data_IF_121575703888
#
_entry.id   IF_121575703888
#
_cell.length_a   1.000
_cell.length_b   1.000
_cell.length_c   1.000
_cell.angle_alpha   90.00
_cell.angle_beta   90.00
_cell.angle_gamma   90.00
#
_symmetry.space_group_name_H-M   'P 1'
#
loop_
_entity.id
_entity.type
_entity.pdbx_description
1 polymer ?
#
# COMPACT_ATOMS: atom_id res chain seq x y z
N UNK A 1 -70.09 -34.47 96.19
CA UNK A 1 -68.55 -34.38 96.23
C UNK A 1 -68.29 -34.84 94.62
N UNK A 2 -67.59 -34.10 93.69
CA UNK A 2 -67.34 -34.10 92.64
C UNK A 2 -66.56 -34.94 92.12
N UNK A 3 -66.36 -36.09 91.08
CA UNK A 3 -65.36 -36.43 90.33
C UNK A 3 -64.89 -35.66 88.81
N UNK A 4 -63.93 -34.92 88.94
CA UNK A 4 -63.57 -34.18 87.32
C UNK A 4 -63.07 -35.29 86.47
N UNK A 5 -63.18 -34.92 85.51
CA UNK A 5 -62.98 -35.84 84.64
C UNK A 5 -62.96 -35.12 83.54
N UNK A 6 -60.72 -34.77 83.41
CA UNK A 6 -60.57 -34.08 82.81
C UNK A 6 -60.26 -34.37 81.31
N UNK A 7 -60.43 -33.82 79.94
CA UNK A 7 -60.04 -33.52 79.11
C UNK A 7 -60.37 -34.45 77.98
N UNK A 8 -60.93 -34.03 77.07
CA UNK A 8 -61.45 -34.22 75.55
C UNK A 8 -61.65 -32.75 75.02
N UNK A 9 -60.17 -31.87 74.54
CA UNK A 9 -60.58 -31.01 73.38
C UNK A 9 -61.52 -31.52 72.25
N UNK A 10 -62.24 -30.29 71.29
CA UNK A 10 -63.25 -31.16 70.53
C UNK A 10 -61.94 -30.28 69.07
N UNK A 11 -62.45 -30.42 68.21
CA UNK A 11 -62.37 -30.46 66.83
C UNK A 11 -60.49 -30.33 66.00
N UNK A 12 -60.17 -31.67 65.26
CA UNK A 12 -59.65 -31.21 64.00
C UNK A 12 -59.92 -29.96 63.33
N UNK A 13 -59.54 -29.15 63.05
CA UNK A 13 -60.11 -28.14 62.35
C UNK A 13 -60.33 -29.08 60.54
N UNK A 14 -61.58 -28.19 60.01
CA UNK A 14 -61.35 -28.89 58.48
C UNK A 14 -60.15 -27.98 58.02
N UNK A 15 -59.58 -28.52 57.27
CA UNK A 15 -58.69 -28.28 56.72
C UNK A 15 -59.62 -27.57 55.26
N UNK A 16 -59.06 -26.18 55.15
CA UNK A 16 -59.46 -25.39 54.13
C UNK A 16 -59.17 -25.64 52.83
N UNK A 17 -59.55 -26.62 51.74
CA UNK A 17 -58.79 -26.93 50.65
C UNK A 17 -59.48 -25.47 49.81
N UNK A 18 -58.21 -24.97 49.10
CA UNK A 18 -58.53 -24.06 48.42
C UNK A 18 -58.34 -24.42 47.03
N UNK A 19 -60.11 -23.98 46.55
CA UNK A 19 -60.07 -24.08 45.19
C UNK A 19 -59.60 -23.13 44.30
N UNK A 20 -59.08 -23.58 42.98
CA UNK A 20 -58.41 -22.66 42.31
C UNK A 20 -59.78 -22.46 41.59
N UNK A 21 -60.35 -20.81 41.49
CA UNK A 21 -61.21 -20.11 40.68
C UNK A 21 -60.84 -20.56 39.38
N UNK A 22 -62.02 -20.41 38.75
CA UNK A 22 -61.67 -20.81 36.73
C UNK A 22 -61.64 -19.24 36.38
N UNK A 23 -60.39 -19.18 35.85
CA UNK A 23 -59.81 -18.17 34.69
C UNK A 23 -61.13 -17.84 33.64
N UNK A 24 -61.34 -17.29 34.17
CA UNK A 24 -62.61 -16.25 32.99
C UNK A 24 -61.61 -16.60 31.76
N UNK A 25 -62.14 -16.77 30.63
CA UNK A 25 -61.36 -16.92 29.29
C UNK A 25 -62.15 -16.32 28.26
N UNK A 26 -61.33 -14.97 28.13
CA UNK A 26 -61.92 -13.51 27.13
C UNK A 26 -61.90 -13.96 25.89
N UNK A 27 -62.65 -14.23 25.46
CA UNK A 27 -62.64 -14.45 23.66
C UNK A 27 -61.63 -13.67 23.15
N UNK A 28 -60.73 -14.40 22.03
CA UNK A 28 -59.62 -13.37 21.91
C UNK A 28 -60.16 -12.77 20.55
N UNK A 29 -60.14 -11.51 19.68
CA UNK A 29 -60.20 -10.83 19.00
C UNK A 29 -59.65 -11.88 17.56
N UNK A 30 -60.75 -12.02 16.37
CA UNK A 30 -60.33 -12.79 14.86
C UNK A 30 -59.20 -11.63 14.69
N UNK A 31 -57.87 -12.65 14.57
CA UNK A 31 -56.72 -11.84 13.86
C UNK A 31 -56.79 -12.16 12.22
N UNK A 32 -57.38 -11.07 12.25
CA UNK A 32 -56.95 -10.95 10.38
C UNK A 32 -55.76 -11.09 9.85
N UNK A 33 -55.42 -11.89 8.78
CA UNK A 33 -53.92 -11.44 8.43
C UNK A 33 -54.06 -10.31 8.11
N UNK A 34 -52.59 -9.36 7.93
CA UNK A 34 -52.67 -8.16 7.54
C UNK A 34 -51.82 -8.11 6.26
N UNK A 35 -52.23 -7.63 5.21
CA UNK A 35 -51.62 -7.89 3.87
C UNK A 35 -50.59 -6.82 4.29
N UNK A 36 -48.90 -7.25 3.85
CA UNK A 36 -48.16 -6.21 4.02
C UNK A 36 -48.08 -4.93 2.94
N UNK A 37 -49.07 -4.85 1.79
CA UNK A 37 -48.75 -3.90 0.61
C UNK A 37 -49.53 -2.78 1.68
N UNK A 38 -50.46 -2.32 2.91
CA UNK A 38 -50.65 -1.43 3.21
C UNK A 38 -50.88 -1.35 4.78
N UNK A 39 -49.85 -1.34 5.23
CA UNK A 39 -49.70 -0.88 6.42
C UNK A 39 -49.89 0.47 6.83
N UNK A 40 -50.84 0.88 7.13
CA UNK A 40 -51.13 1.92 7.80
C UNK A 40 -49.89 3.00 8.29
N UNK A 41 -49.93 4.01 8.10
CA UNK A 41 -48.71 4.73 8.83
C UNK A 41 -48.94 4.88 10.69
N UNK A 42 -50.13 4.88 10.68
CA UNK A 42 -50.83 5.20 12.05
C UNK A 42 -51.89 4.19 12.23
N UNK A 43 -52.43 3.53 13.03
CA UNK A 43 -53.30 2.55 13.65
C UNK A 43 -53.35 3.17 14.70
N UNK A 44 -54.95 3.11 15.08
CA UNK A 44 -55.41 3.56 16.71
C UNK A 44 -56.45 2.08 16.30
N UNK A 45 -56.18 1.58 18.20
CA UNK A 45 -57.74 0.88 18.61
C UNK A 45 -57.52 1.29 20.49
N UNK A 46 -59.19 0.85 20.64
CA UNK A 46 -59.45 1.44 21.67
C UNK A 46 -60.05 -0.16 22.67
N UNK A 47 -59.30 -0.02 24.09
CA UNK A 47 -58.58 -1.21 24.47
C UNK A 47 -60.42 -1.19 25.49
N UNK A 48 -60.54 -2.14 25.92
CA UNK A 48 -61.87 -2.61 26.93
C UNK A 48 -62.21 -1.84 28.04
N UNK A 49 -61.14 -1.07 28.45
CA UNK A 49 -60.58 -0.22 29.83
C UNK A 49 -61.01 1.30 29.35
N UNK A 50 -61.39 1.40 27.66
CA UNK A 50 -61.98 2.72 27.14
C UNK A 50 -60.40 3.92 27.18
N UNK A 51 -58.99 3.08 27.06
CA UNK A 51 -57.98 3.20 26.64
C UNK A 51 -57.93 4.12 24.87
N UNK A 52 -57.42 4.64 24.21
CA UNK A 52 -56.83 4.76 22.75
C UNK A 52 -55.68 4.46 22.92
N UNK A 53 -54.87 3.01 21.87
CA UNK A 53 -53.40 3.07 22.06
C UNK A 53 -53.34 3.26 20.57
N UNK A 54 -52.48 4.09 20.14
CA UNK A 54 -51.88 4.68 18.79
C UNK A 54 -50.83 4.64 18.20
N UNK A 55 -50.63 3.14 17.82
CA UNK A 55 -49.38 3.12 17.03
C UNK A 55 -48.66 3.59 15.94
N UNK A 56 -47.23 4.10 15.38
CA UNK A 56 -46.71 4.27 14.30
C UNK A 56 -45.82 3.52 13.59
N UNK A 57 -46.03 3.41 12.54
CA UNK A 57 -45.09 2.75 11.39
C UNK A 57 -44.04 3.28 11.60
N UNK A 58 -42.95 3.03 12.43
CA UNK A 58 -41.27 3.28 11.91
C UNK A 58 -40.58 2.60 10.70
N UNK A 59 -40.58 3.23 9.71
CA UNK A 59 -39.99 2.19 8.66
C UNK A 59 -38.35 1.95 9.15
N UNK A 60 -38.28 0.40 8.19
CA UNK A 60 -36.93 -0.35 8.66
C UNK A 60 -36.33 0.24 8.02
N UNK A 61 -34.73 0.78 8.87
CA UNK A 61 -33.72 1.29 8.51
C UNK A 61 -33.13 0.59 7.26
N UNK A 62 -33.37 0.29 6.16
CA UNK A 62 -32.81 0.25 4.77
C UNK A 62 -31.47 -0.37 5.20
N UNK A 63 -30.87 -1.71 4.89
CA UNK A 63 -29.25 -1.63 4.98
C UNK A 63 -29.12 -0.96 3.49
N UNK A 64 -28.05 -0.05 3.83
CA UNK A 64 -27.56 0.37 2.87
C UNK A 64 -26.60 0.12 1.89
N UNK A 65 -27.13 -0.27 0.22
CA UNK A 65 -26.20 -0.66 -0.38
C UNK A 65 -24.75 -1.24 -0.42
N UNK A 66 -24.17 -2.51 0.10
CA UNK A 66 -22.81 -2.06 0.30
C UNK A 66 -21.98 -1.66 -0.92
N UNK A 67 -21.78 -0.58 -1.01
CA UNK A 67 -20.08 -0.42 -1.98
C UNK A 67 -19.88 -1.10 -2.24
N UNK A 68 -20.10 -1.70 -3.76
CA UNK A 68 -18.96 -2.94 -4.01
C UNK A 68 -17.66 -2.98 -4.07
N UNK A 69 -17.30 -3.44 -2.89
CA UNK A 69 -15.65 -3.37 -2.80
C UNK A 69 -15.02 -3.20 -4.13
N UNK A 70 -13.83 -2.20 -4.02
CA UNK A 70 -12.91 -1.72 -5.12
C UNK A 70 -12.08 -3.49 -5.28
N UNK A 71 -12.28 -3.66 -6.73
CA UNK A 71 -11.64 -4.74 -6.63
C UNK A 71 -9.91 -5.37 -6.61
N UNK A 72 -9.35 -3.72 -6.35
CA UNK A 72 -7.97 -3.43 -6.32
C UNK A 72 -7.60 -2.31 -5.46
N UNK A 73 -7.00 -2.60 -4.18
CA UNK A 73 -6.88 -1.31 -3.34
C UNK A 73 -6.18 -0.39 -3.98
N UNK A 74 -6.31 1.02 -3.81
CA UNK A 74 -5.59 2.15 -4.66
C UNK A 74 -4.31 2.13 -3.29
N UNK A 75 -4.51 1.71 -2.57
CA UNK A 75 -2.92 1.44 -1.71
C UNK A 75 -1.98 0.75 -2.60
N UNK A 76 -2.70 -0.01 -2.75
CA UNK A 76 -1.45 -1.61 -4.03
C UNK A 76 -1.50 -0.85 -5.07
N UNK A 77 -2.09 0.09 -5.66
CA UNK A 77 -2.07 0.73 -7.24
C UNK A 77 -0.61 1.64 -6.98
N UNK A 78 -0.89 2.64 -5.69
CA UNK A 78 0.04 3.63 -5.37
C UNK A 78 1.21 2.65 -5.37
N UNK A 79 1.18 1.96 -4.49
CA UNK A 79 2.88 0.98 -3.90
C UNK A 79 3.29 0.94 -5.77
N UNK A 80 2.93 0.16 -6.38
CA UNK A 80 3.42 0.05 -7.82
C UNK A 80 3.90 0.91 -8.47
N UNK A 81 3.07 2.04 -8.46
CA UNK A 81 3.07 3.13 -9.60
C UNK A 81 4.49 4.08 -9.06
N UNK A 82 4.56 3.99 -7.42
CA UNK A 82 5.83 4.40 -6.79
C UNK A 82 7.55 3.87 -6.94
N UNK A 83 7.20 2.05 -6.67
CA UNK A 83 8.14 1.37 -7.16
C UNK A 83 8.72 1.45 -8.45
N UNK A 84 7.84 1.47 -9.83
CA UNK A 84 8.02 1.72 -11.29
C UNK A 84 8.46 2.95 -11.33
N UNK A 85 8.16 4.22 -10.51
CA UNK A 85 8.45 5.47 -10.41
C UNK A 85 9.59 5.77 -9.89
N UNK A 86 10.33 4.71 -8.79
CA UNK A 86 11.64 4.77 -8.50
C UNK A 86 12.78 4.09 -9.27
N UNK A 87 12.34 2.90 -9.87
CA UNK A 87 12.86 2.14 -10.61
C UNK A 87 13.35 2.72 -11.98
N UNK A 88 12.78 3.98 -12.48
CA UNK A 88 12.89 4.62 -13.63
C UNK A 88 13.78 5.53 -13.55
N UNK A 89 14.08 6.15 -12.26
CA UNK A 89 14.31 7.29 -11.68
C UNK A 89 15.74 6.52 -11.44
N UNK A 90 15.83 6.09 -10.66
CA UNK A 90 17.09 5.03 -10.73
C UNK A 90 18.14 4.64 -11.26
N UNK A 91 17.30 4.08 -12.25
CA UNK A 91 17.68 3.15 -13.84
C UNK A 91 17.96 4.60 -14.24
N UNK A 92 17.36 5.15 -14.57
CA UNK A 92 17.83 6.59 -15.66
C UNK A 92 18.62 7.45 -14.84
N UNK A 93 19.11 7.71 -13.55
CA UNK A 93 20.41 8.50 -13.04
C UNK A 93 21.81 7.18 -12.98
N UNK A 94 21.47 5.97 -13.14
CA UNK A 94 22.42 4.84 -13.58
C UNK A 94 22.79 5.11 -14.62
N UNK A 95 22.08 5.00 -16.12
CA UNK A 95 22.19 5.23 -17.27
C UNK A 95 22.80 6.54 -17.51
N UNK A 96 22.64 7.74 -17.25
CA UNK A 96 22.83 8.98 -17.44
C UNK A 96 24.61 9.48 -16.93
N UNK A 97 24.55 8.91 -15.26
CA UNK A 97 26.27 8.72 -14.67
C UNK A 97 27.10 7.28 -16.13
N UNK A 98 26.67 6.70 -16.36
CA UNK A 98 27.36 5.79 -17.37
C UNK A 98 27.75 6.52 -18.32
N UNK A 99 26.86 7.03 -19.36
CA UNK A 99 26.54 7.99 -20.66
C UNK A 99 27.81 8.89 -20.29
N UNK A 100 27.85 9.68 -19.30
CA UNK A 100 28.70 10.69 -19.16
C UNK A 100 30.11 10.36 -18.80
N UNK A 101 30.15 8.89 -18.06
CA UNK A 101 31.33 8.66 -17.80
C UNK A 101 31.74 7.91 -18.94
N UNK A 102 31.28 7.58 -19.88
CA UNK A 102 31.63 7.02 -21.13
C UNK A 102 32.23 7.92 -22.31
N UNK A 103 31.57 9.04 -22.16
CA UNK A 103 31.99 10.22 -22.92
C UNK A 103 32.98 11.05 -22.91
N UNK A 104 33.24 11.56 -21.34
CA UNK A 104 34.35 11.78 -20.58
C UNK A 104 35.41 10.70 -21.03
N UNK A 105 35.62 9.84 -20.95
CA UNK A 105 36.45 8.45 -21.03
C UNK A 105 37.07 8.09 -22.85
N UNK A 106 35.77 8.73 -23.60
CA UNK A 106 36.24 8.84 -24.92
C UNK A 106 37.25 10.11 -25.12
N UNK A 107 36.13 11.22 -24.61
CA UNK A 107 37.44 12.20 -25.08
C UNK A 107 38.34 12.29 -24.56
N UNK A 108 38.94 11.76 -23.17
CA UNK A 108 40.16 11.65 -22.80
C UNK A 108 41.12 10.64 -23.39
N UNK A 109 40.51 9.31 -23.84
CA UNK A 109 41.32 8.57 -25.09
C UNK A 109 41.63 9.39 -26.54
N UNK A 110 40.89 9.92 -27.25
CA UNK A 110 41.33 10.99 -28.13
C UNK A 110 42.13 11.83 -27.71
N UNK A 111 42.34 12.56 -26.46
CA UNK A 111 43.41 13.47 -26.20
C UNK A 111 44.75 12.86 -26.04
N UNK A 112 44.46 11.40 -25.16
CA UNK A 112 45.92 10.93 -25.40
C UNK A 112 46.44 10.37 -26.46
N UNK A 113 45.50 9.72 -27.55
CA UNK A 113 46.03 9.61 -28.71
C UNK A 113 46.49 10.91 -29.23
N UNK A 114 45.76 12.11 -29.67
CA UNK A 114 46.68 13.31 -30.22
C UNK A 114 48.05 13.44 -29.63
N UNK A 115 48.09 13.12 -28.28
CA UNK A 115 49.14 13.52 -27.34
C UNK A 115 50.75 12.52 -28.10
N UNK A 116 49.95 11.37 -27.78
CA UNK A 116 51.02 10.31 -27.90
C UNK A 116 51.46 10.82 -29.63
N UNK A 117 50.33 10.60 -30.78
CA UNK A 117 50.73 10.97 -32.03
C UNK A 117 51.04 12.25 -32.10
N UNK A 118 51.26 13.59 -31.96
CA UNK A 118 51.98 14.61 -31.92
C UNK A 118 53.11 14.70 -30.91
N UNK A 119 53.57 13.84 -29.64
CA UNK A 119 54.34 13.91 -28.98
C UNK A 119 55.37 12.90 -29.52
N UNK A 120 55.41 11.84 -30.34
CA UNK A 120 56.26 10.96 -31.08
C UNK A 120 56.81 11.37 -32.59
N UNK A 121 55.79 12.64 -33.19
CA UNK A 121 56.15 13.05 -33.84
C UNK A 121 57.42 14.48 -33.81
N UNK A 122 57.39 14.86 -32.71
CA UNK A 122 57.89 16.03 -31.92
C UNK A 122 59.08 15.19 -31.14
N UNK A 123 59.66 13.67 -30.84
CA UNK A 123 60.31 13.41 -30.49
C UNK A 123 61.24 12.81 -31.51
N UNK A 124 60.64 12.36 -33.54
CA UNK A 124 61.22 11.54 -33.99
C UNK A 124 62.51 12.94 -34.38
N UNK A 125 61.46 14.46 -34.55
CA UNK A 125 62.52 15.50 -35.05
C UNK A 125 63.53 15.77 -34.33
N UNK A 126 63.56 15.51 -33.07
CA UNK A 126 64.59 16.06 -32.17
C UNK A 126 65.74 14.88 -31.84
N UNK A 127 64.98 13.63 -31.68
CA UNK A 127 66.27 12.42 -32.11
C UNK A 127 66.55 12.56 -33.80
N UNK A 128 65.92 12.31 -34.54
CA UNK A 128 65.96 12.24 -35.59
C UNK A 128 66.78 13.15 -36.31
N UNK A 129 66.92 14.16 -36.14
CA UNK A 129 67.85 15.51 -36.65
C UNK A 129 69.16 15.61 -36.95
N UNK A 130 69.42 14.84 -35.37
CA UNK A 130 70.95 15.33 -35.57
C UNK A 130 72.29 14.62 -36.06
N UNK A 131 72.29 13.71 -36.74
CA UNK A 131 72.98 13.05 -37.38
C UNK A 131 73.52 12.61 -38.91
N UNK A 132 73.14 13.71 -39.86
CA UNK A 132 73.75 14.34 -41.49
C UNK A 132 75.00 14.97 -41.74
N UNK A 133 75.08 15.63 -40.76
CA UNK A 133 75.83 16.69 -40.47
C UNK A 133 77.55 17.05 -39.89
N UNK A 134 77.51 16.22 -39.51
CA UNK A 134 78.66 16.23 -38.24
C UNK A 134 80.36 15.57 -38.63
N UNK A 135 79.67 14.09 -38.86
CA UNK A 135 80.35 12.83 -39.19
C UNK A 135 81.27 12.88 -40.33
N UNK A 136 80.48 13.10 -41.70
CA UNK A 136 80.88 13.44 -43.06
C UNK A 136 81.78 14.15 -43.51
N UNK A 137 81.60 15.38 -42.61
CA UNK A 137 82.49 16.60 -43.14
C UNK A 137 83.85 16.51 -42.20
N UNK A 138 83.57 16.17 -40.94
CA UNK A 138 84.92 15.85 -39.99
C UNK A 138 85.97 14.72 -40.82
N UNK A 139 85.34 13.46 -41.63
CA UNK A 139 85.80 12.50 -41.87
C UNK A 139 86.47 13.00 -43.09
N UNK A 140 85.63 13.78 -44.30
CA UNK A 140 86.35 14.16 -45.69
C UNK A 140 87.45 15.37 -45.08
N UNK A 141 87.27 16.13 -44.04
CA UNK A 141 88.57 17.15 -43.60
C UNK A 141 89.88 16.29 -43.15
N UNK A 142 89.85 15.09 -42.47
CA UNK A 142 90.47 13.95 -42.28
C UNK A 142 91.26 13.76 -43.29
N UNK A 143 90.66 13.43 -44.09
CA UNK A 143 91.25 12.54 -45.76
C UNK A 143 91.81 13.46 -46.33
N UNK A 144 91.66 14.88 -46.43
CA UNK A 144 91.66 15.96 -47.45
C UNK A 144 93.22 16.59 -46.47
N UNK A 145 93.15 16.55 -45.57
CA UNK A 145 94.43 16.96 -44.14
C UNK A 145 95.31 15.71 -44.34
N UNK A 146 94.97 14.71 -44.34
CA UNK A 146 95.76 13.35 -44.48
C UNK A 146 96.92 13.08 -46.22
N UNK A 147 95.96 13.45 -46.93
CA UNK A 147 96.34 13.75 -48.12
C UNK A 147 96.89 14.87 -48.91
N UNK A 148 97.30 15.93 -48.24
CA UNK A 148 98.16 16.93 -48.25
C UNK A 148 99.54 16.47 -48.51
N UNK A 149 100.34 15.81 -49.19
CA UNK A 149 101.64 15.74 -50.38
C UNK A 149 101.78 17.64 -50.84
N UNK A 150 102.71 18.29 -50.07
CA UNK A 150 103.36 18.90 -50.78
C UNK A 150 104.34 18.77 -51.54
N UNK A 151 103.87 18.66 -52.40
CA UNK A 151 105.00 18.75 -53.42
C UNK A 151 106.24 19.90 -53.46
#
# INVERSE_FOLDING_TARGET
MYPNHTGRAPTKGAVTVHQPAPVTVIPGVPLAPVQPSTVAAVQSIVLPDGRIVTGYAIDAAKPEPLAAKPAISRTAVNIALGGIGFGAICGGLLLLTTFIAALAALVQQLIILAAVIFGGWIAIQIFGGGSRGGITVNARKAVIKRNHFHG
#
